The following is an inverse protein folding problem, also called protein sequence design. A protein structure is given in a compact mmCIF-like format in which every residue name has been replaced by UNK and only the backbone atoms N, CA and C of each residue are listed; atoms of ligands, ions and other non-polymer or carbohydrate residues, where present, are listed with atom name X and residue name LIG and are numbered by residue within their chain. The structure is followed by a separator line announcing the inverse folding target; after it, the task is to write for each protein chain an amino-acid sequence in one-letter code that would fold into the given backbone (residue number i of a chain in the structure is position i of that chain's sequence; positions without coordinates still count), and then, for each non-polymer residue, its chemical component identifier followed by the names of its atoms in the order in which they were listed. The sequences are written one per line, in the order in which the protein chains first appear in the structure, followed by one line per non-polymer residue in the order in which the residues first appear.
data_IF_173618983092
#
_entry.id   IF_173618983092
#
_cell.length_a   1.000
_cell.length_b   1.000
_cell.length_c   1.000
_cell.angle_alpha   90.00
_cell.angle_beta   90.00
_cell.angle_gamma   90.00
#
_symmetry.space_group_name_H-M   'P 1'
#
loop_
_entity.id
_entity.type
_entity.pdbx_description
1 polymer ?
#
# COMPACT_ATOMS: atom_id res chain seq x y z
N UNK A 1 6.74 -10.43 -1.44
CA UNK A 1 5.66 -10.78 -0.89
C UNK A 1 4.74 -9.26 -1.73
N UNK A 2 3.71 -10.12 -2.04
CA UNK A 2 2.53 -9.18 -2.64
C UNK A 2 1.68 -8.57 -2.33
N UNK A 3 1.77 -7.47 -2.09
CA UNK A 3 0.07 -6.79 -1.15
C UNK A 3 -0.69 -5.62 -1.79
N UNK A 4 -1.67 -5.21 -1.06
CA UNK A 4 -2.56 -3.81 -2.06
C UNK A 4 -2.26 -2.84 -0.87
N UNK A 5 -2.05 -1.81 -1.43
CA UNK A 5 -1.48 -0.45 -1.16
C UNK A 5 -2.74 0.28 -1.60
N UNK A 6 -3.52 1.07 -0.70
CA UNK A 6 -4.71 1.93 -0.73
C UNK A 6 -4.26 3.41 -0.16
N UNK A 7 -4.42 4.01 -1.50
CA UNK A 7 -4.28 5.69 -1.56
C UNK A 7 -5.18 6.41 -2.52
N UNK A 8 -4.83 7.65 -2.16
CA UNK A 8 -5.70 8.81 -2.98
C UNK A 8 -5.27 9.08 -4.47
N UNK A 9 -5.84 9.63 -5.07
CA UNK A 9 -5.76 9.94 -6.46
C UNK A 9 -4.63 10.79 -6.25
N UNK A 10 -4.71 12.20 -5.22
CA UNK A 10 -3.57 12.78 -4.95
C UNK A 10 -2.46 12.40 -5.18
N UNK A 11 -1.73 11.54 -4.15
CA UNK A 11 -0.93 10.43 -3.96
C UNK A 11 -0.41 9.70 -5.05
N UNK A 12 -1.31 8.66 -5.35
CA UNK A 12 -1.33 8.15 -6.68
C UNK A 12 -0.30 9.07 -7.67
N UNK A 13 -0.90 10.01 -8.43
CA UNK A 13 -0.24 10.57 -8.86
C UNK A 13 1.31 11.17 -9.03
N UNK A 14 1.38 11.54 -7.83
CA UNK A 14 2.86 11.66 -7.14
C UNK A 14 3.70 10.50 -7.48
N UNK A 15 2.79 9.25 -7.20
CA UNK A 15 3.99 7.94 -7.41
C UNK A 15 3.99 7.66 -8.70
N UNK A 16 3.31 8.15 -9.65
CA UNK A 16 3.71 8.04 -11.40
C UNK A 16 4.22 9.16 -11.36
N UNK A 17 4.63 10.25 -10.67
CA UNK A 17 5.64 11.30 -11.18
C UNK A 17 7.02 10.66 -10.37
N UNK A 18 7.45 10.17 -9.61
CA UNK A 18 8.71 9.73 -8.84
C UNK A 18 9.17 8.20 -9.13
N UNK A 19 8.02 7.47 -9.96
CA UNK A 19 8.25 6.16 -9.66
C UNK A 19 8.06 5.19 -8.88
N UNK A 20 7.95 5.61 -7.68
CA UNK A 20 7.69 5.05 -6.44
C UNK A 20 6.90 5.31 -5.51
N UNK A 21 6.69 4.63 -4.50
CA UNK A 21 5.92 4.72 -3.29
C UNK A 21 6.61 5.26 -1.93
N UNK A 22 6.83 6.34 -1.44
CA UNK A 22 7.53 6.48 -0.28
C UNK A 22 7.69 5.99 0.63
N UNK A 23 8.22 5.59 1.74
CA UNK A 23 7.96 4.75 2.87
C UNK A 23 7.71 6.08 3.82
N UNK A 24 6.50 5.82 5.05
CA UNK A 24 6.21 4.38 5.10
C UNK A 24 4.97 3.64 4.44
N UNK A 25 5.58 2.64 3.67
CA UNK A 25 4.49 1.97 2.87
C UNK A 25 3.37 1.43 3.42
N UNK A 26 2.22 1.46 3.77
CA UNK A 26 0.89 1.09 4.24
C UNK A 26 0.51 -0.23 3.33
N UNK A 27 -0.28 -1.39 3.74
CA UNK A 27 -0.72 -2.02 2.92
C UNK A 27 -1.05 -3.43 3.38
N UNK A 28 -2.10 -4.19 2.85
CA UNK A 28 -2.29 -5.16 3.19
C UNK A 28 -2.11 -6.70 2.54
N UNK A 29 -2.44 -7.78 3.08
CA UNK A 29 -2.09 -8.75 2.07
C UNK A 29 -2.68 -9.51 1.38
N UNK A 30 -4.13 -8.85 1.82
CA UNK A 30 -5.51 -9.51 0.82
C UNK A 30 -5.77 -8.28 0.07
N UNK A 31 -6.68 -8.64 -1.30
CA UNK A 31 -7.44 -7.28 -1.67
C UNK A 31 -8.72 -7.08 -0.74
N UNK A 32 -9.73 -8.12 0.06
CA UNK A 32 -10.22 -7.95 0.73
C UNK A 32 -10.26 -6.72 1.48
N UNK A 33 -9.40 -7.41 2.69
CA UNK A 33 -8.88 -6.21 3.28
C UNK A 33 -8.72 -4.75 2.72
N UNK A 34 -7.98 -4.64 1.80
CA UNK A 34 -7.92 -2.98 0.88
C UNK A 34 -8.86 -2.66 0.10
N UNK A 35 -9.94 -3.78 -0.38
CA UNK A 35 -11.03 -3.07 -0.44
C UNK A 35 -11.94 -2.46 0.65
N UNK A 36 -12.09 -3.08 1.99
CA UNK A 36 -12.90 -2.53 2.99
C UNK A 36 -12.18 -1.71 3.45
N UNK A 37 -10.95 -1.26 3.57
CA UNK A 37 -10.10 -0.29 3.69
C UNK A 37 -10.75 1.32 2.85
N UNK A 38 -10.59 1.10 1.69
CA UNK A 38 -10.91 1.72 0.92
C UNK A 38 -12.10 2.19 0.63
N UNK A 39 -13.44 1.23 1.02
CA UNK A 39 -14.73 1.80 1.44
C UNK A 39 -14.65 2.49 2.70
N UNK A 40 -14.41 1.79 3.78
CA UNK A 40 -14.41 2.47 5.44
C UNK A 40 -13.65 4.53 4.94
N UNK A 41 -12.60 4.57 3.97
CA UNK A 41 -11.96 5.93 3.71
C UNK A 41 -12.24 6.57 2.74
N UNK A 42 -13.16 5.81 1.75
CA UNK A 42 -13.29 6.83 0.40
C UNK A 42 -11.99 6.76 -0.57
N UNK A 43 -11.20 5.96 -0.23
CA UNK A 43 -10.24 5.83 -1.21
C UNK A 43 -10.34 4.99 -2.21
N UNK A 44 -10.02 5.59 -2.97
CA UNK A 44 -11.30 4.51 -4.76
C UNK A 44 -9.70 3.82 -5.09
N UNK A 45 -8.59 3.98 -5.13
CA UNK A 45 -6.84 3.54 -5.59
C UNK A 45 -6.30 2.67 -4.94
N UNK A 46 -6.62 1.65 -5.19
CA UNK A 46 -5.95 0.39 -4.25
C UNK A 46 -4.56 -0.25 -5.83
N UNK A 47 -3.43 -0.46 -5.58
CA UNK A 47 -2.64 -0.26 -6.22
C UNK A 47 -1.79 -2.38 -5.22
N UNK A 48 -1.82 -3.08 -6.61
CA UNK A 48 -1.20 -4.21 -6.26
C UNK A 48 0.76 -4.22 -6.30
N UNK A 49 0.72 -4.10 -5.05
CA UNK A 49 2.60 -3.93 -5.22
C UNK A 49 3.62 -4.94 -4.91
N UNK A 50 4.75 -5.18 -5.09
CA UNK A 50 5.91 -6.02 -4.34
C UNK A 50 6.37 -5.55 -3.50
N UNK A 51 6.45 -5.63 -2.51
CA UNK A 51 7.49 -5.75 -1.21
C UNK A 51 8.61 -6.93 -0.84
N UNK A 52 9.80 -6.32 -0.63
CA UNK A 52 10.65 -7.59 0.28
C UNK A 52 10.66 -7.91 1.45
N UNK A 53 10.13 -9.25 2.01
CA UNK A 53 9.43 -9.87 3.30
C UNK A 53 10.44 -9.84 4.11
N UNK A 54 12.15 -9.34 3.90
CA UNK A 54 12.75 -9.00 4.91
C UNK A 54 11.94 -7.53 5.94
N UNK A 55 11.80 -6.51 4.96
CA UNK A 55 11.32 -4.80 5.16
C UNK A 55 9.99 -5.15 5.58
N UNK A 56 9.14 -6.28 5.84
CA UNK A 56 7.46 -6.04 6.23
C UNK A 56 8.06 -6.50 7.50
N UNK A 57 6.81 -5.37 8.73
CA UNK A 57 6.26 -5.02 10.07
C UNK A 57 4.66 -5.20 10.05
N UNK A 58 4.62 -5.79 11.53
CA UNK A 58 3.17 -5.19 11.59
C UNK A 58 3.11 -3.98 12.15
N UNK A 59 1.55 -3.28 11.27
CA UNK A 59 1.28 -2.14 11.97
C UNK A 59 0.50 -2.06 12.61
N UNK A 60 0.85 -1.07 13.85
CA UNK A 60 -0.44 -1.05 14.92
C UNK A 60 -1.56 -0.39 14.95
N UNK A 61 -3.05 -1.12 15.37
CA UNK A 61 -4.28 -0.44 14.49
C UNK A 61 -4.82 -1.47 13.65
N UNK A 62 -5.65 -0.88 12.80
CA UNK A 62 -6.77 -1.65 11.47
C UNK A 62 -6.65 -2.67 11.82
N UNK A 63 -7.23 -2.99 12.90
CA UNK A 63 -7.50 -4.61 13.58
C UNK A 63 -6.11 -5.43 13.40
N UNK A 64 -5.41 -5.29 13.56
CA UNK A 64 -3.90 -6.05 13.42
C UNK A 64 -3.31 -6.43 11.84
N UNK A 65 -4.25 -6.19 10.69
CA UNK A 65 -4.52 -6.42 9.22
C UNK A 65 -3.69 -5.42 8.45
N UNK A 66 -3.22 -4.46 9.05
CA UNK A 66 -2.14 -4.00 7.90
C UNK A 66 -0.88 -4.10 8.48
N UNK A 67 -0.28 -4.06 7.34
CA UNK A 67 1.62 -4.04 7.60
C UNK A 67 2.20 -2.90 6.92
N UNK A 68 3.34 -2.42 7.16
CA UNK A 68 3.90 -1.60 6.83
C UNK A 68 5.47 -1.81 6.13
N UNK A 69 6.12 -1.32 4.73
CA UNK A 69 7.28 -1.38 4.70
C UNK A 69 7.78 -0.03 4.90
N UNK A 70 9.28 0.33 5.57
CA UNK A 70 9.57 1.36 5.82
C UNK A 70 10.84 1.35 5.06
N UNK A 71 10.97 0.94 3.44
CA UNK A 71 11.38 1.48 1.98
C UNK A 71 10.68 1.51 1.45
N UNK A 72 11.52 2.00 0.38
CA UNK A 72 10.30 2.58 -1.10
C UNK A 72 9.86 1.35 -1.87
N UNK A 73 9.29 1.46 -2.45
CA UNK A 73 8.11 0.17 -3.15
C UNK A 73 8.05 1.14 -4.79
N UNK A 74 9.28 0.33 -5.56
CA UNK A 74 8.90 1.20 -7.08
C UNK A 74 7.93 0.30 -7.36
N UNK A 75 7.20 1.45 -8.38
CA UNK A 75 5.71 0.84 -9.29
C UNK A 75 6.85 0.44 -10.25
N UNK A 76 6.46 -1.17 -10.58
CA UNK A 76 6.72 -2.11 -11.94
C UNK A 76 5.40 -1.77 -12.74
N UNK A 77 5.43 -1.71 -13.80
CA UNK A 77 4.69 -1.54 -15.09
C UNK A 77 3.31 -1.20 -14.61
N UNK A 78 2.56 -0.84 -14.87
CA UNK A 78 1.53 -0.05 -15.02
C UNK A 78 0.17 -0.65 -16.04
#
# INVERSE_FOLDING_TARGET
MTGYHVTTRKKFLRYLQTGQIWPPVRFWATITDAERFSWQTGRRIILRITVPDAAVRPYPGHRGRARVCHEAVVLRDF
#
